data_IF_124051458000
#
_entry.id   IF_124051458000
#
_cell.length_a   1.000
_cell.length_b   1.000
_cell.length_c   1.000
_cell.angle_alpha   90.00
_cell.angle_beta   90.00
_cell.angle_gamma   90.00
#
_symmetry.space_group_name_H-M   'P 1'
#
loop_
_entity.id
_entity.type
_entity.pdbx_description
1 polymer ?
#
# COMPACT_ATOMS: atom_id res chain seq x y z
N UNK A 1 23.71 -5.64 -9.13
CA UNK A 1 22.81 -4.13 -8.16
C UNK A 1 23.42 -2.82 -8.66
N UNK A 2 24.28 -2.81 -9.15
CA UNK A 2 25.54 -2.05 -9.77
C UNK A 2 24.71 -1.54 -11.11
N UNK A 3 24.51 -2.61 -12.16
CA UNK A 3 23.52 -2.46 -13.31
C UNK A 3 22.03 -1.65 -13.06
N UNK A 4 21.48 -2.22 -12.02
CA UNK A 4 19.68 -1.37 -12.12
C UNK A 4 20.26 -0.01 -11.49
N UNK A 5 21.04 0.47 -10.79
CA UNK A 5 21.55 1.54 -10.27
C UNK A 5 21.66 2.69 -11.46
N UNK A 6 22.49 2.36 -12.58
CA UNK A 6 22.68 2.90 -13.45
C UNK A 6 21.78 3.34 -14.40
N UNK A 7 20.56 2.42 -14.58
CA UNK A 7 19.58 2.66 -15.49
C UNK A 7 18.43 4.20 -14.77
N UNK A 8 18.24 4.28 -16.10
CA UNK A 8 17.52 5.78 -15.98
C UNK A 8 16.47 5.91 -14.93
N UNK A 9 15.93 6.82 -14.21
CA UNK A 9 14.89 6.51 -12.81
C UNK A 9 13.90 6.44 -13.42
N UNK A 10 13.11 6.21 -14.80
CA UNK A 10 12.01 6.40 -15.21
C UNK A 10 11.85 4.64 -15.99
N UNK A 11 13.18 4.33 -16.11
CA UNK A 11 13.73 2.67 -16.36
C UNK A 11 13.14 1.92 -15.24
N UNK A 12 13.80 2.51 -14.11
CA UNK A 12 13.69 1.50 -12.78
C UNK A 12 12.11 1.81 -12.62
N UNK A 13 11.31 2.96 -12.25
CA UNK A 13 9.94 2.81 -11.90
C UNK A 13 9.30 1.57 -12.62
N UNK A 14 9.65 2.07 -13.92
CA UNK A 14 9.17 1.24 -15.13
C UNK A 14 9.09 -0.58 -14.53
N UNK A 15 10.41 -1.17 -14.16
CA UNK A 15 10.41 -2.31 -14.16
C UNK A 15 10.09 -2.41 -12.82
N UNK A 16 10.35 -1.52 -11.74
CA UNK A 16 9.81 -1.76 -10.41
C UNK A 16 8.19 -1.82 -10.72
N UNK A 17 7.57 -0.66 -11.21
CA UNK A 17 5.89 -1.10 -11.25
C UNK A 17 5.83 -2.31 -12.01
N UNK A 18 6.03 -2.97 -13.18
CA UNK A 18 5.72 -4.08 -13.70
C UNK A 18 6.19 -5.38 -12.85
N UNK A 19 6.97 -4.97 -12.00
CA UNK A 19 7.36 -6.12 -11.19
C UNK A 19 6.35 -5.99 -10.10
N UNK A 20 5.43 -4.46 -9.39
CA UNK A 20 4.60 -5.07 -8.45
C UNK A 20 3.54 -5.52 -8.97
N UNK A 21 3.09 -5.14 -10.25
CA UNK A 21 1.57 -5.76 -10.97
C UNK A 21 1.96 -6.62 -11.15
N UNK A 22 3.24 -7.72 -11.79
CA UNK A 22 3.59 -8.71 -12.10
C UNK A 22 3.02 -9.77 -10.86
N UNK A 23 3.65 -9.88 -9.35
CA UNK A 23 3.11 -9.85 -8.67
C UNK A 23 1.25 -10.23 -8.05
N UNK A 24 0.96 -9.06 -8.45
CA UNK A 24 -0.45 -8.74 -8.13
C UNK A 24 -1.41 -10.00 -9.27
N UNK A 25 -0.90 -9.91 -10.76
CA UNK A 25 -1.37 -11.28 -11.49
C UNK A 25 -0.89 -12.45 -10.98
N UNK A 26 0.49 -12.47 -10.81
CA UNK A 26 0.97 -13.98 -10.34
C UNK A 26 -0.41 -14.20 -9.05
N UNK A 27 -0.58 -13.53 -7.97
CA UNK A 27 -1.94 -14.20 -7.23
C UNK A 27 -2.85 -13.87 -7.55
N UNK A 28 -3.51 -13.64 -8.72
CA UNK A 28 -4.72 -13.50 -8.97
C UNK A 28 -4.76 -14.91 -9.88
N UNK A 29 -3.83 -15.24 -10.71
CA UNK A 29 -3.34 -16.29 -11.56
C UNK A 29 -3.61 -17.88 -10.57
N UNK A 30 -3.69 -17.71 -9.01
CA UNK A 30 -3.98 -18.66 -8.41
C UNK A 30 -5.62 -19.35 -8.38
N UNK A 31 -6.24 -18.22 -8.98
CA UNK A 31 -7.93 -18.76 -8.75
C UNK A 31 -8.11 -19.92 -10.36
N UNK A 32 -6.96 -19.99 -10.45
CA UNK A 32 -7.09 -21.40 -12.07
C UNK A 32 -6.97 -22.29 -11.76
N UNK A 33 -6.40 -22.32 -10.08
CA UNK A 33 -5.90 -23.70 -9.52
C UNK A 33 -6.76 -24.12 -8.45
N UNK A 34 -7.90 -23.31 -7.79
CA UNK A 34 -8.73 -23.51 -6.63
C UNK A 34 -9.86 -22.60 -6.93
N UNK A 35 -10.70 -23.25 -7.71
CA UNK A 35 -12.08 -22.61 -8.14
C UNK A 35 -13.35 -22.76 -7.01
N UNK A 36 -12.82 -23.14 -5.41
CA UNK A 36 -13.35 -23.11 -3.88
C UNK A 36 -12.54 -23.05 -2.99
N UNK A 37 -12.29 -21.33 -2.82
CA UNK A 37 -11.72 -21.43 -1.52
C UNK A 37 -12.88 -21.10 -0.28
N UNK A 38 -12.24 -21.98 0.42
CA UNK A 38 -13.15 -21.64 2.03
C UNK A 38 -13.24 -20.38 2.51
N UNK A 39 -14.23 -19.80 2.73
CA UNK A 39 -14.45 -18.52 3.34
C UNK A 39 -13.65 -18.32 4.47
N UNK A 40 -13.13 -19.17 5.43
CA UNK A 40 -11.82 -19.53 6.18
C UNK A 40 -10.37 -18.70 5.39
N UNK A 41 -10.50 -19.49 4.62
CA UNK A 41 -8.96 -19.33 3.76
C UNK A 41 -8.77 -17.61 3.01
N UNK A 42 -10.28 -17.33 2.57
CA UNK A 42 -10.41 -15.56 2.02
C UNK A 42 -10.24 -15.19 3.25
N UNK A 43 -10.93 -15.27 4.41
CA UNK A 43 -10.59 -14.14 5.70
C UNK A 43 -9.40 -14.65 6.36
N UNK A 44 -8.26 -15.53 6.38
CA UNK A 44 -6.92 -15.71 6.44
C UNK A 44 -6.16 -15.17 5.30
N UNK A 45 -6.40 -14.77 4.18
CA UNK A 45 -5.51 -14.31 3.04
C UNK A 45 -5.79 -12.51 3.37
N UNK A 46 -6.99 -11.97 3.17
CA UNK A 46 -7.69 -10.79 3.45
C UNK A 46 -6.83 -10.07 5.05
N UNK A 47 -6.76 -11.01 6.09
CA UNK A 47 -6.37 -10.76 7.29
C UNK A 47 -4.75 -10.61 7.25
N UNK A 48 -4.09 -11.07 6.18
CA UNK A 48 -2.61 -11.21 6.41
C UNK A 48 -2.43 -10.30 5.40
N UNK A 49 -3.25 -9.34 4.68
CA UNK A 49 -2.76 -8.45 3.57
C UNK A 49 -2.90 -7.39 4.53
N UNK A 50 -4.53 -7.14 5.27
CA UNK A 50 -4.81 -6.01 5.99
C UNK A 50 -3.07 -6.23 7.26
N UNK A 51 -2.76 -7.09 7.98
CA UNK A 51 -1.51 -7.05 8.52
C UNK A 51 -0.33 -6.63 7.86
N UNK A 52 0.21 -6.83 7.09
CA UNK A 52 1.03 -6.43 6.40
C UNK A 52 1.03 -4.76 5.69
N UNK A 53 0.02 -4.73 5.24
CA UNK A 53 -0.25 -2.79 5.14
C UNK A 53 -0.30 -1.99 6.19
N UNK A 54 -1.05 -2.48 7.59
CA UNK A 54 -0.62 -2.30 8.79
C UNK A 54 0.41 -1.21 9.26
N UNK A 55 1.74 -2.85 9.07
CA UNK A 55 2.74 -2.84 9.63
C UNK A 55 3.76 -1.92 8.40
N UNK A 56 3.84 -1.78 7.13
CA UNK A 56 4.26 -0.96 6.37
C UNK A 56 4.01 0.50 6.85
N UNK A 57 2.64 0.97 7.14
CA UNK A 57 2.10 1.89 7.56
C UNK A 57 3.22 2.56 8.29
N UNK A 58 2.94 1.83 9.84
CA UNK A 58 4.01 2.58 10.79
C UNK A 58 5.59 2.72 10.61
N UNK A 59 5.99 1.08 10.32
CA UNK A 59 7.64 1.27 10.60
C UNK A 59 8.27 1.52 8.97
N UNK A 60 7.42 1.97 7.98
CA UNK A 60 8.49 2.58 6.27
C UNK A 60 7.43 3.87 6.25
N UNK A 61 6.39 4.47 6.76
CA UNK A 61 6.39 5.57 6.47
C UNK A 61 6.08 6.42 7.49
N UNK A 62 5.12 5.89 8.94
CA UNK A 62 4.62 7.14 10.10
C UNK A 62 6.32 6.89 10.88
N UNK A 63 7.04 6.14 10.88
CA UNK A 63 8.38 6.02 11.98
C UNK A 63 9.35 7.09 11.47
N UNK A 64 9.43 6.77 10.41
CA UNK A 64 10.59 7.65 9.46
C UNK A 64 9.71 9.33 9.68
N UNK A 65 8.88 9.56 8.90
CA UNK A 65 8.23 10.20 9.29
C UNK A 65 8.13 11.38 10.67
N UNK A 66 8.26 10.90 11.64
CA UNK A 66 8.55 11.53 12.75
C UNK A 66 9.89 11.23 13.31
N UNK A 67 10.54 11.16 12.84
CA UNK A 67 12.11 10.81 12.89
C UNK A 67 12.83 12.08 12.18
N UNK A 68 11.83 12.11 10.70
CA UNK A 68 12.27 13.37 9.75
C UNK A 68 11.97 14.61 10.09
N UNK A 69 10.93 14.70 10.87
CA UNK A 69 10.13 15.73 11.82
C UNK A 69 10.66 16.47 12.69
N UNK A 70 11.31 15.83 13.84
CA UNK A 70 12.11 16.33 15.09
C UNK A 70 13.89 16.44 14.40
N UNK A 71 13.84 16.14 13.35
CA UNK A 71 14.90 16.79 12.47
C UNK A 71 15.02 18.13 11.88
N UNK A 72 13.64 18.56 11.42
CA UNK A 72 13.48 19.95 11.33
C UNK A 72 12.86 20.74 12.27
N UNK A 73 13.41 20.14 13.29
CA UNK A 73 12.73 21.11 14.45
C UNK A 73 11.10 21.30 15.01
N UNK A 74 10.43 20.62 13.61
CA UNK A 74 9.43 20.69 14.29
C UNK A 74 8.64 19.28 15.28
N UNK A 75 7.40 19.52 15.55
CA UNK A 75 6.97 18.43 17.01
C UNK A 75 7.13 17.22 15.80
N UNK A 76 7.31 15.87 16.15
CA UNK A 76 7.42 14.84 15.56
C UNK A 76 6.09 14.20 14.78
N UNK A 77 5.15 14.33 15.97
CA UNK A 77 3.71 13.75 15.98
C UNK A 77 3.21 14.53 15.04
N UNK A 78 3.04 15.68 14.87
CA UNK A 78 2.56 17.16 14.32
C UNK A 78 2.00 16.29 12.49
N UNK A 79 3.27 16.42 11.62
CA UNK A 79 3.16 16.44 10.43
C UNK A 79 2.68 14.68 10.04
N UNK A 80 2.87 13.71 11.09
CA UNK A 80 2.62 12.43 10.82
C UNK A 80 1.35 12.42 11.08
N UNK A 81 0.47 13.01 11.90
CA UNK A 81 -1.16 12.96 12.73
C UNK A 81 -1.71 13.66 11.36
N UNK A 82 -1.07 14.41 11.18
CA UNK A 82 -2.22 15.79 10.22
C UNK A 82 -2.01 15.09 8.86
N UNK A 83 -0.94 14.67 8.14
CA UNK A 83 -0.79 13.98 7.24
C UNK A 83 -1.76 12.20 7.33
N UNK A 84 -2.14 11.92 8.04
CA UNK A 84 -2.51 10.67 8.10
C UNK A 84 -3.81 10.76 7.87
N UNK A 85 -3.89 11.87 9.10
CA UNK A 85 -5.51 12.02 8.96
C UNK A 85 -6.30 12.86 7.71
N UNK A 86 -5.87 13.57 7.16
CA UNK A 86 -5.74 14.26 5.77
C UNK A 86 -5.86 13.20 5.04
N UNK A 87 -4.99 12.22 4.80
CA UNK A 87 -5.36 11.15 3.78
C UNK A 87 -6.73 10.10 4.16
N UNK A 88 -6.84 9.65 5.60
CA UNK A 88 -8.29 9.13 5.79
C UNK A 88 -9.28 10.11 5.00
N UNK A 89 -9.72 11.40 5.24
CA UNK A 89 -10.44 12.49 4.79
C UNK A 89 -10.70 12.18 3.52
N UNK A 90 -8.98 12.74 2.59
CA UNK A 90 -9.03 12.40 1.27
C UNK A 90 -9.74 10.71 0.99
N UNK A 91 -9.46 9.69 0.95
CA UNK A 91 -10.09 8.84 0.79
C UNK A 91 -11.91 8.64 1.24
N UNK A 92 -12.41 9.03 2.33
CA UNK A 92 -13.52 9.27 2.48
C UNK A 92 -14.34 9.92 1.73
N UNK A 93 -13.61 10.82 0.71
CA UNK A 93 -14.05 11.79 0.27
C UNK A 93 -14.39 11.45 -1.32
N UNK A 94 -13.11 10.38 -1.82
CA UNK A 94 -13.34 9.62 -2.78
C UNK A 94 -14.12 8.68 -3.18
N UNK A 95 -14.47 7.90 -1.71
CA UNK A 95 -15.63 7.18 -1.53
C UNK A 95 -16.74 7.73 -1.49
N UNK A 96 -17.54 8.63 -1.23
CA UNK A 96 -18.10 9.24 -1.02
C UNK A 96 -18.64 10.11 -2.69
N UNK A 97 -18.13 10.79 -3.88
CA UNK A 97 -17.83 11.00 -4.97
C UNK A 97 -18.48 9.56 -5.76
N UNK A 98 -16.94 8.37 -5.70
CA UNK A 98 -17.28 7.36 -6.39
C UNK A 98 -18.66 6.73 -6.67
N UNK A 99 -19.97 7.05 -7.29
CA UNK A 99 -20.49 6.27 -6.86
C UNK A 99 -20.38 4.22 -6.31
N UNK A 100 -21.07 4.41 -5.78
CA UNK A 100 -20.97 2.42 -4.67
C UNK A 100 -21.69 1.87 -5.63
N UNK A 101 -20.92 1.18 -6.88
CA UNK A 101 -21.29 0.19 -7.61
C UNK A 101 -21.95 -0.97 -6.92
N UNK A 102 -23.57 -0.65 -6.29
CA UNK A 102 -23.81 -1.63 -5.43
C UNK A 102 -24.35 -2.86 -6.88
N UNK A 103 -23.22 -3.44 -6.80
CA UNK A 103 -23.77 -4.91 -7.62
C UNK A 103 -24.69 -5.60 -6.48
N UNK A 104 -25.69 -5.59 -6.25
CA UNK A 104 -26.69 -6.17 -5.69
C UNK A 104 -26.07 -7.79 -4.68
#
# INVERSE_FOLDING_TARGET
METFLQLNPILQALIATLFTWGMTAAGAALVFIGKDLSGRTLDGMLGFAAGVMIAASYWSLLAPSIEMSEEMGIPGWLPAVVGFLAGGVFLRGLDSVLPHLHIG
#
